data_IF_978033813639
#
_entry.id   IF_978033813639
#
_cell.length_a   1.000
_cell.length_b   1.000
_cell.length_c   1.000
_cell.angle_alpha   90.00
_cell.angle_beta   90.00
_cell.angle_gamma   90.00
#
_symmetry.space_group_name_H-M   'P 1'
#
loop_
_entity.id
_entity.type
_entity.pdbx_description
1 polymer ?
#
# COMPACT_ATOMS: atom_id res chain seq x y z
N UNK A 1 -0.99 41.12 17.56
CA UNK A 1 -1.45 40.10 16.42
C UNK A 1 -2.79 40.44 16.19
N UNK A 2 -3.35 40.40 14.89
CA UNK A 2 -4.93 40.65 14.70
C UNK A 2 -5.67 39.66 14.80
N UNK A 3 -6.88 40.14 15.60
CA UNK A 3 -7.57 38.06 15.94
C UNK A 3 -7.86 37.49 15.01
N UNK A 4 -7.58 37.73 14.04
CA UNK A 4 -8.07 37.23 12.50
C UNK A 4 -6.95 36.39 12.27
N UNK A 5 -5.61 36.77 12.28
CA UNK A 5 -4.84 35.96 12.25
C UNK A 5 -4.18 35.17 13.42
N UNK A 6 -5.29 35.03 14.29
CA UNK A 6 -5.03 34.38 15.63
C UNK A 6 -5.57 33.00 15.45
N UNK A 7 -7.14 33.65 14.93
CA UNK A 7 -7.42 32.27 14.28
C UNK A 7 -7.36 31.75 13.54
N UNK A 8 -6.99 32.20 11.82
CA UNK A 8 -6.52 31.43 11.01
C UNK A 8 -4.82 30.63 11.57
N UNK A 9 -4.17 30.89 12.42
CA UNK A 9 -3.07 29.96 12.78
C UNK A 9 -3.73 28.83 13.51
N UNK A 10 -4.59 28.84 15.01
CA UNK A 10 -5.64 27.65 15.38
C UNK A 10 -6.35 26.94 14.18
N UNK A 11 -6.46 27.17 13.29
CA UNK A 11 -7.67 26.35 12.20
C UNK A 11 -6.28 25.96 11.19
N UNK A 12 -5.06 26.25 10.53
CA UNK A 12 -4.35 25.34 10.39
C UNK A 12 -3.33 24.66 10.82
N UNK A 13 -2.99 24.77 12.48
CA UNK A 13 -3.00 23.70 13.39
C UNK A 13 -3.80 23.21 13.33
N UNK A 14 -4.74 23.11 13.78
CA UNK A 14 -6.14 21.42 13.55
C UNK A 14 -6.31 21.19 12.16
N UNK A 15 -5.63 21.88 10.98
CA UNK A 15 -6.48 21.01 9.71
C UNK A 15 -4.55 20.25 9.96
N UNK A 16 -3.29 20.39 10.01
CA UNK A 16 -1.83 19.84 10.30
C UNK A 16 -2.47 18.82 10.97
N UNK A 17 -2.83 18.91 12.33
CA UNK A 17 -3.40 17.32 13.24
C UNK A 17 -4.32 16.40 12.79
N UNK A 18 -5.44 17.27 12.03
CA UNK A 18 -6.13 16.13 10.83
C UNK A 18 -5.35 15.22 10.09
N UNK A 19 -4.12 16.11 9.06
CA UNK A 19 -3.58 15.83 7.90
C UNK A 19 -2.71 14.38 8.65
N UNK A 20 -1.97 14.82 9.66
CA UNK A 20 -1.03 13.97 10.29
C UNK A 20 -1.76 12.34 10.92
N UNK A 21 -2.88 12.82 11.60
CA UNK A 21 -3.90 11.83 12.16
C UNK A 21 -4.33 10.63 11.29
N UNK A 22 -5.24 11.26 10.38
CA UNK A 22 -5.72 10.68 9.00
C UNK A 22 -5.60 10.37 7.70
N UNK A 23 -4.15 10.07 7.84
CA UNK A 23 -3.46 10.00 6.17
C UNK A 23 -3.57 8.98 5.91
N UNK A 24 -4.14 7.98 6.64
CA UNK A 24 -4.49 5.96 6.20
C UNK A 24 -5.82 6.17 5.68
N UNK A 25 -6.49 6.89 6.48
CA UNK A 25 -8.22 7.54 6.17
C UNK A 25 -8.32 7.87 4.95
N UNK A 26 -7.40 9.08 4.53
CA UNK A 26 -7.15 10.00 3.44
C UNK A 26 -6.62 9.09 2.08
N UNK A 27 -5.62 8.36 2.39
CA UNK A 27 -5.22 7.56 1.45
C UNK A 27 -6.40 6.30 1.27
N UNK A 28 -6.87 5.76 1.95
CA UNK A 28 -7.96 4.86 1.80
C UNK A 28 -9.12 5.64 0.53
N UNK A 29 -9.50 6.78 1.42
CA UNK A 29 -10.86 7.26 0.87
C UNK A 29 -10.26 8.17 -0.33
N UNK A 30 -9.15 8.51 -1.20
CA UNK A 30 -8.58 8.49 -2.68
C UNK A 30 -8.56 7.65 -3.31
N UNK A 31 -8.28 6.38 -2.57
CA UNK A 31 -7.90 5.21 -3.25
C UNK A 31 -9.93 4.81 -3.46
N UNK A 32 -10.68 3.86 -2.39
CA UNK A 32 -11.56 3.62 -2.39
C UNK A 32 -12.89 4.90 -3.25
N UNK A 33 -12.89 5.64 -2.99
CA UNK A 33 -14.09 6.28 -3.18
C UNK A 33 -13.67 7.09 -4.29
N UNK A 34 -12.86 7.76 -5.36
CA UNK A 34 -12.19 8.91 -6.07
C UNK A 34 -11.76 8.20 -7.00
N UNK A 35 -11.23 6.62 -6.82
CA UNK A 35 -10.64 5.81 -7.91
C UNK A 35 -9.47 6.39 -8.29
N UNK A 36 -8.70 6.84 -7.48
CA UNK A 36 -7.47 8.01 -7.93
C UNK A 36 -6.49 6.89 -7.92
N UNK A 37 -4.91 6.91 -8.73
CA UNK A 37 -4.26 5.69 -8.58
C UNK A 37 -3.31 5.79 -7.20
N UNK A 38 -2.81 4.68 -6.97
CA UNK A 38 -2.32 4.16 -5.90
C UNK A 38 -1.50 4.99 -4.89
N UNK A 39 -0.26 5.53 -6.35
CA UNK A 39 0.40 6.09 -6.04
C UNK A 39 0.07 7.59 -5.53
N UNK A 40 -0.89 7.83 -6.06
CA UNK A 40 -1.47 9.71 -5.40
C UNK A 40 -2.16 9.72 -4.45
N UNK A 41 -2.92 8.71 -3.80
CA UNK A 41 -3.49 8.06 -2.53
C UNK A 41 -2.24 8.42 -1.55
N UNK A 42 -1.14 7.70 -1.92
CA UNK A 42 -0.09 8.09 -0.99
C UNK A 42 0.98 9.44 -0.68
N UNK A 43 0.85 9.81 -1.82
CA UNK A 43 1.42 11.18 -2.09
C UNK A 43 0.64 12.52 -1.67
N UNK A 44 -0.71 11.96 -1.43
CA UNK A 44 -1.54 13.23 -1.23
C UNK A 44 -1.56 13.94 0.01
N UNK A 45 -1.29 13.13 0.81
CA UNK A 45 -1.93 13.60 2.65
C UNK A 45 -0.04 14.09 2.34
N UNK A 46 0.76 13.87 2.04
CA UNK A 46 2.50 14.39 1.99
C UNK A 46 2.41 16.31 1.47
N UNK A 47 1.68 16.07 0.44
CA UNK A 47 1.44 17.15 -0.60
C UNK A 47 0.77 18.15 0.25
N UNK A 48 -0.48 17.84 1.11
CA UNK A 48 -1.26 18.54 2.04
C UNK A 48 -0.27 19.08 3.11
N UNK A 49 -0.07 18.32 3.20
CA UNK A 49 0.90 18.50 4.77
C UNK A 49 1.80 19.71 4.23
N UNK A 50 2.58 19.44 3.57
CA UNK A 50 3.70 20.53 2.84
C UNK A 50 3.08 22.18 2.59
N UNK A 51 2.08 22.14 1.95
CA UNK A 51 1.41 23.14 1.67
C UNK A 51 0.85 23.69 2.71
N UNK A 52 -0.08 23.29 3.76
CA UNK A 52 0.04 23.13 5.09
C UNK A 52 0.90 24.50 5.90
N UNK A 53 1.74 23.07 5.72
CA UNK A 53 3.09 23.73 7.14
C UNK A 53 4.16 25.09 5.83
N UNK A 54 4.05 25.65 4.99
CA UNK A 54 3.46 26.48 3.75
C UNK A 54 3.06 27.67 4.33
N UNK A 55 1.32 27.76 4.44
CA UNK A 55 0.66 28.27 4.77
C UNK A 55 0.94 28.65 6.07
N UNK A 56 1.01 28.10 7.19
CA UNK A 56 1.67 28.44 8.52
C UNK A 56 3.00 29.40 8.35
N UNK A 57 4.20 28.83 7.57
CA UNK A 57 5.23 29.70 7.59
C UNK A 57 4.70 31.99 6.84
N UNK A 58 3.75 31.34 6.27
CA UNK A 58 3.30 32.71 5.13
C UNK A 58 2.17 33.59 6.53
N UNK A 59 1.41 33.02 6.88
CA UNK A 59 0.74 33.55 8.23
C UNK A 59 1.99 33.72 9.33
N UNK A 60 2.41 33.10 9.67
CA UNK A 60 3.91 33.44 10.82
C UNK A 60 4.87 34.81 10.72
N UNK A 61 5.02 34.71 8.92
CA UNK A 61 6.26 35.32 8.35
C UNK A 61 6.13 36.70 9.25
N UNK A 62 5.10 37.71 9.37
CA UNK A 62 5.47 38.94 9.78
C UNK A 62 6.08 38.90 11.31
N UNK A 63 5.64 37.86 12.05
CA UNK A 63 5.95 38.00 13.54
C UNK A 63 7.89 37.64 13.74
N UNK A 64 7.87 36.36 12.56
CA UNK A 64 9.34 36.25 12.03
C UNK A 64 10.28 37.12 11.74
N UNK A 65 9.82 38.05 10.93
CA UNK A 65 10.80 39.40 10.23
C UNK A 65 11.48 39.97 11.84
N UNK A 66 10.38 39.85 12.93
CA UNK A 66 10.94 40.51 13.76
C UNK A 66 12.30 40.07 14.52
N UNK A 67 12.53 38.96 14.38
CA UNK A 67 13.90 37.88 14.88
C UNK A 67 15.03 38.14 13.97
N UNK A 68 15.21 39.74 13.28
CA UNK A 68 16.70 40.03 12.23
C UNK A 68 17.42 38.44 11.56
N UNK A 69 18.72 38.14 12.42
CA UNK A 69 19.36 37.21 12.16
C UNK A 69 18.67 35.44 12.40
N UNK A 70 17.77 35.04 12.89
CA UNK A 70 16.98 33.91 13.99
C UNK A 70 15.76 33.68 13.06
N UNK A 71 15.53 34.36 12.39
CA UNK A 71 14.00 34.13 11.64
C UNK A 71 14.04 32.72 10.92
N UNK A 72 15.18 32.41 10.41
CA UNK A 72 15.42 31.11 9.64
C UNK A 72 15.11 29.75 10.27
N UNK A 73 15.90 29.40 11.56
CA UNK A 73 15.66 28.99 12.37
C UNK A 73 14.31 28.52 12.90
N UNK A 74 13.19 29.34 13.46
CA UNK A 74 11.88 28.77 13.64
C UNK A 74 11.17 29.19 12.01
N UNK A 75 11.35 29.01 10.93
CA UNK A 75 11.21 28.68 9.60
C UNK A 75 11.17 27.58 9.23
N UNK A 76 12.37 26.74 9.68
CA UNK A 76 12.63 25.37 9.30
C UNK A 76 11.88 24.43 10.03
N UNK A 77 11.79 25.27 11.48
CA UNK A 77 11.17 24.73 12.77
C UNK A 77 9.63 24.72 12.03
N UNK A 78 8.98 25.40 11.68
CA UNK A 78 7.36 25.58 11.24
C UNK A 78 7.38 24.87 9.90
N UNK A 79 8.06 24.76 9.33
CA UNK A 79 7.83 23.73 8.20
C UNK A 79 8.55 22.45 8.84
N UNK A 80 9.36 22.08 8.99
CA UNK A 80 10.17 20.65 9.55
C UNK A 80 9.58 20.01 10.63
N UNK A 81 9.00 20.89 11.48
CA UNK A 81 8.01 20.16 12.66
C UNK A 81 6.87 19.31 12.37
N UNK A 82 5.80 19.82 11.98
CA UNK A 82 5.05 19.13 11.41
C UNK A 82 5.20 17.54 10.40
N UNK A 83 6.16 17.73 9.25
CA UNK A 83 6.74 17.11 8.81
C UNK A 83 7.48 15.45 9.76
N UNK A 84 8.10 16.26 10.38
CA UNK A 84 8.49 15.66 11.09
C UNK A 84 7.88 14.48 12.54
N UNK A 85 6.60 15.04 12.83
CA UNK A 85 5.93 14.96 13.64
C UNK A 85 4.82 13.65 12.94
N UNK A 86 4.63 13.57 11.32
CA UNK A 86 3.67 13.54 10.10
C UNK A 86 4.95 11.57 10.53
N UNK A 87 6.55 11.57 9.75
CA UNK A 87 6.93 10.71 10.03
C UNK A 87 7.25 9.66 11.08
N UNK A 88 6.90 10.45 12.41
CA UNK A 88 6.75 10.14 13.77
C UNK A 88 5.85 9.08 13.58
N UNK A 89 4.15 9.51 13.70
CA UNK A 89 3.44 8.76 13.34
C UNK A 89 3.50 7.88 12.07
N UNK A 90 3.72 8.16 11.14
CA UNK A 90 3.43 7.58 9.57
C UNK A 90 5.02 7.11 8.85
N UNK A 91 4.99 5.97 9.93
CA UNK A 91 6.72 5.77 9.50
C UNK A 91 6.77 5.37 7.73
N UNK A 92 7.59 6.08 7.08
CA UNK A 92 7.89 5.71 5.50
C UNK A 92 8.52 4.46 5.39
N UNK A 93 7.60 3.48 4.84
CA UNK A 93 8.05 2.18 4.24
C UNK A 93 8.68 2.27 3.11
N UNK A 94 10.07 2.63 2.99
CA UNK A 94 10.85 2.24 1.11
C UNK A 94 10.02 1.66 0.54
N UNK A 95 9.93 0.56 0.52
CA UNK A 95 9.54 -0.79 0.07
C UNK A 95 7.86 -0.27 -0.21
N UNK A 96 6.94 1.04 0.31
CA UNK A 96 5.98 1.47 -0.74
C UNK A 96 5.95 2.12 -1.83
N UNK A 97 7.45 2.47 -2.07
CA UNK A 97 7.78 3.25 -3.07
C UNK A 97 8.16 2.23 -4.39
N UNK A 98 8.47 1.08 -4.36
CA UNK A 98 9.23 0.25 -5.20
C UNK A 98 8.32 -0.56 -6.29
N UNK A 99 8.74 -0.66 -6.90
CA UNK A 99 8.32 -2.21 -8.45
C UNK A 99 9.23 -2.54 -9.19
N UNK A 100 10.27 -3.10 -8.35
CA UNK A 100 11.41 -3.69 -8.51
C UNK A 100 11.37 -5.75 -8.58
N UNK A 101 9.95 -5.90 -8.91
CA UNK A 101 9.65 -7.55 -9.72
C UNK A 101 10.40 -7.52 -10.81
N UNK A 102 10.85 -9.02 -10.87
CA UNK A 102 11.14 -9.93 -11.34
C UNK A 102 10.07 -10.36 -12.24
N UNK A 103 10.78 -10.19 -13.62
CA UNK A 103 9.68 -10.64 -15.07
C UNK A 103 9.55 -12.13 -14.99
N UNK A 104 9.20 -12.75 -14.94
CA UNK A 104 9.60 -14.93 -15.44
C UNK A 104 9.18 -14.99 -16.89
N UNK A 105 10.50 -14.86 -17.20
CA UNK A 105 10.50 -15.27 -19.19
C UNK A 105 10.21 -16.56 -19.08
N UNK A 106 9.45 -17.37 -19.54
CA UNK A 106 9.18 -18.63 -19.08
C UNK A 106 10.53 -19.68 -19.56
N UNK A 107 10.92 -20.70 -18.83
CA UNK A 107 11.64 -22.20 -18.80
C UNK A 107 10.87 -23.03 -17.66
N UNK A 108 10.00 -23.73 -18.52
CA UNK A 108 9.07 -24.89 -17.94
C UNK A 108 7.42 -24.05 -17.23
N UNK A 109 6.96 -25.23 -16.57
CA UNK A 109 5.66 -25.57 -16.07
C UNK A 109 6.20 -25.32 -14.22
N UNK A 110 5.84 -24.37 -13.76
CA UNK A 110 5.41 -24.96 -12.31
C UNK A 110 4.44 -25.46 -11.78
N UNK A 111 4.21 -26.45 -10.73
CA UNK A 111 2.91 -26.79 -10.07
C UNK A 111 1.64 -25.58 -9.89
N UNK A 112 2.31 -24.20 -9.96
CA UNK A 112 1.18 -23.26 -9.61
C UNK A 112 0.32 -23.13 -10.93
N UNK A 113 1.49 -23.04 -12.04
CA UNK A 113 0.81 -23.13 -13.42
C UNK A 113 -0.09 -24.38 -13.75
N UNK A 114 0.70 -25.55 -13.62
CA UNK A 114 -0.69 -27.04 -13.73
C UNK A 114 -1.65 -26.90 -12.82
N UNK A 115 -1.79 -26.37 -11.80
CA UNK A 115 -2.49 -26.13 -11.07
C UNK A 115 -3.93 -25.57 -11.54
N UNK A 116 -3.33 -24.38 -11.79
CA UNK A 116 -4.52 -23.47 -12.21
C UNK A 116 -5.17 -23.94 -13.45
N UNK A 117 -4.33 -24.20 -14.68
CA UNK A 117 -4.55 -24.75 -15.74
C UNK A 117 -5.70 -26.00 -15.47
N UNK A 118 -5.70 -27.05 -14.52
CA UNK A 118 -6.34 -28.37 -14.04
C UNK A 118 -7.81 -27.74 -13.48
N UNK A 119 -7.27 -26.50 -12.40
CA UNK A 119 -8.61 -26.27 -11.96
C UNK A 119 -9.28 -25.09 -12.19
N UNK A 120 -8.28 -24.10 -12.50
CA UNK A 120 -9.33 -22.31 -13.09
C UNK A 120 -8.94 -21.79 -14.12
N UNK A 121 -8.79 -22.80 -15.28
CA UNK A 121 -8.08 -22.35 -16.83
C UNK A 121 -8.53 -20.81 -16.91
N UNK A 122 -9.31 -20.01 -16.53
CA UNK A 122 -9.74 -19.08 -17.08
C UNK A 122 -9.24 -18.07 -15.85
N UNK A 123 -8.26 -18.18 -14.55
CA UNK A 123 -7.74 -17.71 -14.22
C UNK A 123 -7.03 -16.22 -14.61
N UNK A 124 -7.11 -15.24 -14.51
CA UNK A 124 -5.87 -13.76 -14.88
C UNK A 124 -6.25 -13.05 -14.14
N UNK A 125 -4.85 -13.13 -13.14
CA UNK A 125 -5.00 -12.15 -11.98
C UNK A 125 -3.67 -12.26 -11.33
N UNK A 126 -4.22 -12.07 -9.80
CA UNK A 126 -2.86 -11.84 -8.95
C UNK A 126 -2.49 -12.73 -8.02
N UNK A 127 -1.89 -13.72 -7.88
CA UNK A 127 -1.55 -14.68 -6.69
C UNK A 127 -0.80 -13.91 -5.90
N UNK A 128 -1.51 -14.22 -4.27
CA UNK A 128 -0.92 -13.77 -3.21
C UNK A 128 -0.69 -15.09 -2.27
N UNK A 129 0.61 -15.28 -2.08
CA UNK A 129 1.09 -16.27 -0.93
C UNK A 129 1.31 -15.83 0.37
N UNK A 130 0.85 -16.45 1.44
CA UNK A 130 0.19 -15.57 2.25
C UNK A 130 0.88 -17.03 3.32
N UNK A 131 1.33 -16.48 4.64
CA UNK A 131 1.62 -17.61 5.91
C UNK A 131 0.56 -17.21 6.93
N UNK A 132 0.31 -18.65 7.56
CA UNK A 132 -0.91 -18.31 8.95
C UNK A 132 -0.24 -17.41 9.68
N UNK A 133 -0.80 -16.25 10.53
CA UNK A 133 0.22 -15.19 11.30
C UNK A 133 1.44 -14.55 11.61
N UNK A 134 1.43 -14.69 9.97
CA UNK A 134 1.87 -13.00 9.33
C UNK A 134 1.40 -11.85 9.31
N UNK A 135 1.55 -11.13 10.32
CA UNK A 135 1.15 -9.88 10.59
C UNK A 135 1.31 -9.27 8.91
N UNK A 136 2.23 -9.50 8.43
CA UNK A 136 2.65 -8.64 6.73
C UNK A 136 1.81 -9.18 5.92
N UNK A 137 1.47 -10.45 5.93
CA UNK A 137 0.58 -11.07 4.67
C UNK A 137 -0.92 -10.62 5.56
N UNK A 138 -1.34 -10.27 6.57
CA UNK A 138 -2.71 -10.04 6.51
C UNK A 138 -2.66 -8.34 6.34
N UNK A 139 -1.58 -7.89 6.40
CA UNK A 139 -1.86 -5.95 5.99
C UNK A 139 -2.06 -5.93 3.78
N UNK A 140 -0.91 -7.58 3.66
CA UNK A 140 -0.97 -7.22 1.97
C UNK A 140 -2.35 -7.97 1.59
N UNK A 141 -3.26 -8.94 2.34
CA UNK A 141 -4.82 -9.05 2.03
C UNK A 141 -5.70 -8.12 2.20
N UNK A 142 -5.24 -7.30 3.24
CA UNK A 142 -6.20 -6.09 2.98
C UNK A 142 -6.11 -4.92 1.87
N UNK A 143 -5.24 -4.79 1.31
CA UNK A 143 -4.61 -3.97 0.24
C UNK A 143 -5.28 -4.81 -0.78
N UNK A 144 -4.93 -5.82 -1.16
CA UNK A 144 -5.56 -6.81 -2.38
C UNK A 144 -7.13 -6.81 -2.46
N UNK A 145 -7.73 -6.55 -1.03
CA UNK A 145 -8.97 -7.12 -1.02
C UNK A 145 -9.35 -5.72 -1.63
N UNK A 146 -8.90 -4.18 -0.84
CA UNK A 146 -9.12 -2.75 -1.46
C UNK A 146 -9.18 -2.81 -3.13
N UNK A 147 -7.56 -3.71 -3.54
CA UNK A 147 -7.74 -3.79 -4.99
C UNK A 147 -8.66 -4.90 -5.58
N UNK A 148 -9.07 -5.23 -5.23
CA UNK A 148 -10.27 -6.40 -6.12
C UNK A 148 -11.97 -5.57 -5.83
N UNK A 149 -11.95 -4.73 -4.78
CA UNK A 149 -13.11 -3.92 -4.78
C UNK A 149 -13.16 -2.58 -5.65
N UNK A 150 -11.99 -2.20 -5.80
CA UNK A 150 -12.03 -1.51 -7.05
C UNK A 150 -12.16 -1.85 -8.52
N UNK A 151 -11.75 -3.30 -8.33
CA UNK A 151 -11.98 -3.66 -9.92
C UNK A 151 -12.06 -5.67 -9.48
N UNK A 152 -13.40 -5.38 -9.73
CA UNK A 152 -14.37 -6.76 -9.05
C UNK A 152 -14.02 -7.82 -10.46
N UNK A 153 -13.19 -7.40 -11.08
CA UNK A 153 -12.87 -8.45 -12.80
C UNK A 153 -11.39 -8.80 -12.36
N UNK A 154 -10.79 -8.49 -11.33
CA UNK A 154 -9.49 -8.85 -11.45
C UNK A 154 -9.53 -9.74 -10.45
N UNK A 155 -9.05 -10.81 -10.52
CA UNK A 155 -9.25 -12.52 -9.88
C UNK A 155 -7.74 -12.12 -9.16
N UNK A 156 -8.40 -12.61 -8.04
CA UNK A 156 -7.08 -12.61 -6.56
C UNK A 156 -7.27 -13.70 -6.20
N UNK A 157 -6.22 -14.52 -6.41
CA UNK A 157 -6.48 -15.78 -5.56
C UNK A 157 -5.23 -15.96 -4.26
N UNK A 158 -5.51 -16.08 -2.89
CA UNK A 158 -4.23 -15.98 -1.75
C UNK A 158 -3.82 -17.78 -1.68
N UNK A 159 -3.08 -18.12 -1.88
CA UNK A 159 -2.60 -19.17 -1.32
C UNK A 159 -2.19 -19.40 -0.07
N UNK A 160 -2.74 -19.92 1.09
CA UNK A 160 -1.96 -20.13 2.01
C UNK A 160 -1.67 -21.47 2.77
N UNK A 161 0.03 -21.08 3.16
CA UNK A 161 0.48 -22.36 3.42
C UNK A 161 0.64 -23.05 4.06
N UNK A 162 -0.23 -23.86 3.70
CA UNK A 162 -1.04 -24.99 4.57
C UNK A 162 -1.61 -26.45 3.65
N UNK A 163 -1.65 -27.33 4.08
CA UNK A 163 -2.57 -28.57 3.23
C UNK A 163 -3.45 -28.24 3.74
N UNK A 164 -3.71 -28.13 5.36
CA UNK A 164 -5.04 -28.05 6.07
C UNK A 164 -6.13 -26.92 5.78
N UNK A 165 -7.11 -27.06 5.16
CA UNK A 165 -8.44 -26.70 4.79
C UNK A 165 -9.21 -25.94 5.64
N UNK A 166 -8.87 -26.39 6.91
CA UNK A 166 -9.53 -25.85 7.95
C UNK A 166 -9.02 -24.18 8.64
N UNK A 167 -7.08 -24.67 8.60
CA UNK A 167 -6.48 -23.74 8.32
C UNK A 167 -6.94 -22.20 7.41
N UNK A 168 -6.71 -22.78 6.17
CA UNK A 168 -7.37 -21.95 5.32
C UNK A 168 -8.47 -21.30 5.79
N UNK A 169 -9.56 -22.34 6.10
CA UNK A 169 -11.12 -21.25 6.49
C UNK A 169 -11.02 -20.50 7.77
N UNK A 170 -10.23 -20.60 8.84
CA UNK A 170 -9.32 -19.93 9.73
C UNK A 170 -8.78 -18.38 9.32
N UNK A 171 -7.70 -18.66 8.48
CA UNK A 171 -7.33 -17.86 8.21
C UNK A 171 -7.91 -16.65 7.45
N UNK A 172 -8.98 -17.17 6.62
CA UNK A 172 -9.96 -16.61 5.56
C UNK A 172 -10.83 -15.76 6.07
N UNK A 173 -11.29 -16.52 7.41
CA UNK A 173 -12.25 -15.65 8.60
C UNK A 173 -11.53 -14.39 9.46
N UNK A 174 -10.68 -15.06 9.82
CA UNK A 174 -9.55 -14.27 10.51
C UNK A 174 -9.33 -12.81 9.49
N UNK A 175 -8.83 -12.90 8.84
CA UNK A 175 -8.36 -11.60 7.86
C UNK A 175 -9.53 -10.34 6.98
N UNK A 176 -8.96 -9.42 6.75
CA UNK A 176 -10.02 -8.46 6.18
C UNK A 176 -10.59 -8.66 4.78
N UNK A 177 -9.94 -9.55 4.32
CA UNK A 177 -10.28 -9.84 3.04
C UNK A 177 -11.28 -11.36 2.57
N UNK A 178 -12.17 -10.89 3.01
CA UNK A 178 -13.06 -12.10 3.30
C UNK A 178 -13.84 -12.63 1.57
N UNK A 179 -13.85 -11.50 0.60
CA UNK A 179 -13.93 -11.81 -0.42
C UNK A 179 -13.13 -12.50 -1.68
N UNK A 180 -12.35 -12.38 -0.99
CA UNK A 180 -10.65 -13.01 -1.83
C UNK A 180 -11.09 -14.13 -2.21
N UNK A 181 -10.90 -15.25 -3.23
CA UNK A 181 -10.46 -16.26 -2.96
C UNK A 181 -8.97 -16.88 -2.43
N UNK A 182 -9.40 -18.02 -1.69
CA UNK A 182 -8.34 -18.44 -0.44
C UNK A 182 -7.99 -20.29 -0.79
N UNK A 183 -7.19 -20.42 -1.30
CA UNK A 183 -6.66 -21.95 -1.64
C UNK A 183 -6.14 -22.57 -0.51
N UNK A 184 -5.54 -24.04 -0.30
CA UNK A 184 -4.43 -24.18 0.57
C UNK A 184 -3.50 -24.49 -0.83
N UNK A 185 -1.98 -24.30 -0.19
CA UNK A 185 -0.58 -24.50 -1.68
C UNK A 185 -0.69 -25.86 -2.02
N UNK A 186 -0.89 -26.16 -3.29
CA UNK A 186 -1.08 -27.36 -4.24
C UNK A 186 0.29 -28.47 -3.85
N UNK A 187 1.46 -27.22 -4.07
CA UNK A 187 2.86 -28.04 -3.75
C UNK A 187 3.64 -27.35 -2.82
N UNK A 188 3.69 -27.10 -1.37
CA UNK A 188 4.50 -26.56 -0.51
C UNK A 188 5.81 -26.24 -0.84
N UNK A 189 6.46 -27.83 -0.98
CA UNK A 189 8.51 -27.23 -1.52
C UNK A 189 8.20 -27.00 -2.58
N UNK A 190 7.83 -26.80 -3.76
CA UNK A 190 8.11 -26.27 -4.49
C UNK A 190 7.73 -24.52 -4.57
N UNK A 191 6.37 -24.09 -3.84
CA UNK A 191 5.77 -23.05 -3.95
C UNK A 191 6.89 -22.24 -3.19
N UNK A 192 7.51 -22.65 -1.74
CA UNK A 192 8.86 -22.46 -0.83
C UNK A 192 9.88 -21.89 -2.05
N UNK A 193 9.98 -22.75 -3.30
CA UNK A 193 11.40 -22.30 -3.65
C UNK A 193 10.85 -21.24 -4.85
N UNK A 194 9.68 -21.23 -5.56
CA UNK A 194 9.06 -20.14 -5.99
C UNK A 194 9.13 -18.98 -5.21
N UNK A 195 8.95 -18.61 -4.03
CA UNK A 195 8.59 -17.84 -3.56
C UNK A 195 9.95 -17.31 -2.73
N UNK A 196 11.09 -18.37 -3.08
CA UNK A 196 12.17 -18.19 -2.45
C UNK A 196 12.27 -17.75 -0.58
N UNK A 197 11.31 -18.95 -0.08
CA UNK A 197 10.87 -18.25 1.54
C UNK A 197 10.21 -17.12 1.82
N UNK A 198 10.25 -15.98 1.02
CA UNK A 198 9.59 -14.64 0.97
C UNK A 198 8.06 -14.78 1.90
N UNK A 199 7.24 -14.53 2.47
CA UNK A 199 5.87 -14.21 2.49
C UNK A 199 5.88 -12.46 3.45
N UNK A 200 4.85 -12.04 2.73
CA UNK A 200 4.07 -12.59 1.49
C UNK A 200 4.58 -12.10 0.49
N UNK A 201 4.33 -13.00 -0.71
CA UNK A 201 4.77 -12.79 -2.34
C UNK A 201 4.19 -13.12 -3.05
N UNK A 202 3.94 -11.83 -4.27
CA UNK A 202 2.94 -11.95 -5.16
C UNK A 202 3.71 -12.20 -6.68
N UNK A 203 2.37 -12.31 -7.48
CA UNK A 203 2.64 -12.85 -8.76
C UNK A 203 1.55 -12.35 -9.67
N UNK A 204 1.75 -11.94 -10.72
CA UNK A 204 0.86 -12.03 -12.13
C UNK A 204 0.66 -13.03 -12.65
N UNK A 205 -0.50 -13.50 -12.94
CA UNK A 205 -0.43 -14.72 -14.13
C UNK A 205 -1.36 -14.33 -15.31
N UNK A 206 -0.86 -14.33 -16.46
CA UNK A 206 -2.00 -14.13 -17.54
C UNK A 206 -1.49 -14.73 -18.75
N UNK A 207 -2.39 -15.09 -19.54
CA UNK A 207 -2.61 -16.36 -20.22
C UNK A 207 -1.99 -17.43 -20.33
N UNK A 208 -2.51 -17.97 -19.07
CA UNK A 208 -1.77 -18.92 -18.70
C UNK A 208 -0.38 -19.83 -18.06
N UNK A 209 0.05 -18.45 -17.89
CA UNK A 209 1.28 -18.32 -17.57
C UNK A 209 1.73 -17.19 -16.39
N UNK A 210 2.51 -17.31 -15.51
CA UNK A 210 3.31 -16.46 -14.01
C UNK A 210 4.15 -15.62 -15.19
N UNK A 211 4.01 -14.40 -14.99
CA UNK A 211 4.89 -13.39 -15.93
C UNK A 211 5.83 -12.30 -15.24
N UNK A 212 5.25 -12.02 -13.99
CA UNK A 212 6.00 -11.35 -12.45
C UNK A 212 5.89 -12.04 -11.48
N UNK A 213 6.96 -11.69 -10.64
CA UNK A 213 7.29 -12.32 -9.59
C UNK A 213 7.41 -10.92 -8.30
N UNK A 214 7.09 -10.55 -7.15
CA UNK A 214 7.25 -9.52 -6.64
C UNK A 214 7.43 -10.71 -4.97
N UNK A 215 8.53 -10.41 -4.10
CA UNK A 215 9.05 -10.32 -2.68
C UNK A 215 8.08 -9.50 -2.08
N UNK A 216 8.28 -10.02 -0.54
CA UNK A 216 7.99 -8.99 0.62
C UNK A 216 9.03 -7.51 0.32
N UNK A 217 8.06 -6.66 -0.07
CA UNK A 217 9.24 -5.35 0.24
C UNK A 217 9.09 -4.78 -1.95
N UNK A 218 8.99 -5.53 -2.79
CA UNK A 218 9.03 -5.57 -4.28
C UNK A 218 7.60 -4.97 -4.78
N UNK A 219 6.52 -5.26 -4.22
CA UNK A 219 5.23 -5.08 -4.50
C UNK A 219 4.74 -3.76 -3.68
N UNK A 220 5.31 -2.64 -4.07
CA UNK A 220 4.82 -1.61 -3.36
C UNK A 220 3.32 -0.41 -4.59
N UNK A 221 3.14 0.91 -3.55
CA UNK A 221 2.16 1.19 -4.62
C UNK A 221 2.03 1.10 -6.11
N UNK A 222 3.29 1.75 -6.68
CA UNK A 222 3.23 1.73 -7.79
C UNK A 222 2.92 -0.19 -8.51
N UNK A 223 3.48 -0.96 -8.10
CA UNK A 223 3.21 -2.30 -8.68
C UNK A 223 1.40 -2.59 -8.69
N UNK A 224 0.60 -1.76 -7.61
CA UNK A 224 -0.25 -1.84 -7.67
C UNK A 224 -1.74 -0.95 -8.96
N UNK A 225 -0.84 0.43 -9.06
CA UNK A 225 -1.16 1.21 -10.29
C UNK A 225 -1.07 0.00 -11.49
N UNK A 226 0.07 -0.39 -11.54
CA UNK A 226 0.56 -1.46 -12.82
C UNK A 226 -0.25 -2.21 -13.26
N UNK A 227 -0.97 -3.25 -12.34
CA UNK A 227 -1.34 -4.11 -12.19
C UNK A 227 -2.93 -4.05 -12.78
N UNK A 228 -3.59 -2.88 -12.02
CA UNK A 228 -4.41 -2.11 -12.42
C UNK A 228 -4.42 -1.80 -14.20
N UNK A 229 -3.50 -1.13 -15.05
CA UNK A 229 -3.53 -0.80 -15.54
C UNK A 229 -3.50 -1.73 -16.78
N UNK A 230 -3.22 -3.10 -16.89
CA UNK A 230 -2.33 -4.15 -17.60
C UNK A 230 -3.92 -5.23 -17.70
N UNK A 231 -5.05 -5.11 -16.95
CA UNK A 231 -6.60 -5.60 -16.98
C UNK A 231 -7.35 -4.73 -18.32
N UNK A 232 -6.82 -3.48 -18.59
CA UNK A 232 -7.52 -3.06 -19.72
C UNK A 232 -6.93 -3.48 -21.26
#
# INVERSE_FOLDING_TARGET
>A
MSFLRTVFLILLIGVLGVIIIGSESMTHLVISKYQLGWMVGLLLPKVLLLLASLALLIVCWPSLKKLENLKWVPSFLIIGLPIGLYLLVNVPYVNDWTKTGTELVGEGSNSIEVFLQETQPEFEGLICFALPGCEYCDLAISKLELLHHRNPNLDVLVFVFTKDSAVVNSYKNQSVGSSLTYLPVPNPNESIQLNNGNFPSFFYFKNGKLRYRWFSGEFGYPAFDWVESRLQ
#
